data_IF_316042231086
#
_entry.id   IF_316042231086
#
_cell.length_a   1.000
_cell.length_b   1.000
_cell.length_c   1.000
_cell.angle_alpha   90.00
_cell.angle_beta   90.00
_cell.angle_gamma   90.00
#
_symmetry.space_group_name_H-M   'P 1'
#
loop_
_entity.id
_entity.type
_entity.pdbx_description
1 polymer ?
#
# COMPACT_ATOMS: atom_id res chain seq x y z
N UNK A 1 -8.96 5.26 12.69
CA UNK A 1 -7.91 5.31 10.74
C UNK A 1 -8.08 7.19 10.73
N UNK A 2 -6.62 7.13 10.24
CA UNK A 2 -5.92 8.24 9.47
C UNK A 2 -7.57 8.85 8.56
N UNK A 3 -7.60 10.59 8.70
CA UNK A 3 -8.55 11.13 7.95
C UNK A 3 -8.16 12.09 6.91
N UNK A 4 -8.92 13.01 6.01
CA UNK A 4 -8.90 13.77 5.48
C UNK A 4 -8.06 14.95 6.23
N UNK A 5 -6.87 15.47 5.64
CA UNK A 5 -6.69 16.79 6.78
C UNK A 5 -5.41 16.72 7.26
N UNK A 6 -5.20 15.16 7.65
CA UNK A 6 -4.28 14.63 8.53
C UNK A 6 -2.63 14.92 7.56
N UNK A 7 -2.43 14.85 8.30
CA UNK A 7 -0.63 14.78 8.41
C UNK A 7 -0.26 13.33 7.93
N UNK A 8 0.15 12.68 6.95
CA UNK A 8 0.45 10.96 6.57
C UNK A 8 1.87 11.32 7.09
N UNK A 9 2.02 9.95 8.08
CA UNK A 9 3.41 9.22 8.83
C UNK A 9 4.34 8.89 7.38
N UNK A 10 5.38 9.23 7.44
CA UNK A 10 6.39 8.67 6.78
C UNK A 10 6.76 6.89 7.24
N UNK A 11 7.18 6.31 6.36
CA UNK A 11 7.87 5.08 6.47
C UNK A 11 8.62 4.76 5.16
N UNK A 12 9.80 3.87 6.00
CA UNK A 12 10.69 3.06 4.90
C UNK A 12 10.55 1.15 5.19
N UNK A 13 10.24 0.40 4.43
CA UNK A 13 9.48 -0.88 4.58
C UNK A 13 10.16 -1.60 3.62
N UNK A 14 10.24 -2.82 3.73
CA UNK A 14 10.70 -3.62 2.45
C UNK A 14 9.29 -3.76 1.68
N UNK A 15 10.16 -3.83 0.43
CA UNK A 15 9.32 -3.73 -0.90
C UNK A 15 9.42 -4.61 -1.84
N UNK A 16 8.82 -5.28 -2.55
CA UNK A 16 9.34 -5.50 -4.19
C UNK A 16 8.20 -4.65 -5.45
N UNK A 17 9.15 -4.32 -6.54
CA UNK A 17 9.65 -3.50 -7.42
C UNK A 17 9.90 -4.17 -8.49
N UNK A 18 9.36 -3.68 -9.96
CA UNK A 18 9.65 -4.64 -11.09
C UNK A 18 10.09 -5.66 -11.20
N UNK A 19 9.86 -6.82 -9.78
CA UNK A 19 10.62 -8.32 -9.83
C UNK A 19 11.77 -8.22 -8.99
N UNK A 20 11.99 -6.71 -8.19
CA UNK A 20 13.28 -7.07 -7.15
C UNK A 20 12.82 -6.72 -5.96
N UNK A 21 13.62 -7.02 -4.59
CA UNK A 21 13.49 -7.05 -3.62
C UNK A 21 14.03 -5.70 -2.69
N UNK A 22 13.44 -4.64 -2.29
CA UNK A 22 14.87 -3.28 -1.72
C UNK A 22 13.72 -2.84 -1.02
N UNK A 23 13.85 -1.37 -0.44
CA UNK A 23 13.20 -0.98 0.72
C UNK A 23 12.42 0.40 -0.04
N UNK A 24 11.40 0.67 0.54
CA UNK A 24 10.52 1.71 -0.18
C UNK A 24 10.45 2.72 0.99
N UNK A 25 11.10 3.47 0.58
CA UNK A 25 10.79 5.16 1.31
C UNK A 25 9.95 6.05 1.13
N UNK A 26 8.93 6.22 1.58
CA UNK A 26 7.61 6.98 1.10
C UNK A 26 8.20 8.62 0.44
N UNK A 27 8.51 9.24 1.68
CA UNK A 27 9.40 10.32 0.80
C UNK A 27 9.79 10.77 -0.30
N UNK A 28 10.48 9.44 -0.92
CA UNK A 28 10.85 9.43 -2.28
C UNK A 28 9.55 9.77 -3.55
N UNK A 29 8.83 9.00 -3.26
CA UNK A 29 7.34 8.84 -3.59
C UNK A 29 7.02 10.43 -3.51
N UNK A 30 6.81 10.95 -2.60
CA UNK A 30 6.26 12.13 -2.05
C UNK A 30 6.50 13.64 -2.82
N UNK A 31 8.32 13.41 -2.92
CA UNK A 31 9.31 14.35 -3.58
C UNK A 31 8.73 14.09 -5.24
N UNK A 32 8.60 13.04 -6.12
CA UNK A 32 8.52 12.88 -6.64
C UNK A 32 7.22 12.98 -7.58
N UNK A 33 6.27 12.80 -7.54
CA UNK A 33 4.94 13.01 -7.85
C UNK A 33 3.94 14.52 -6.87
N UNK A 34 2.77 14.50 -7.72
CA UNK A 34 1.32 15.35 -7.18
C UNK A 34 1.17 14.85 -5.68
N UNK A 35 0.94 13.34 -5.73
CA UNK A 35 0.17 12.39 -5.48
C UNK A 35 0.50 11.08 -5.08
N UNK A 36 0.43 10.29 -3.86
CA UNK A 36 0.59 9.27 -3.91
C UNK A 36 -0.48 8.04 -2.98
N UNK A 37 -0.89 7.01 -3.88
CA UNK A 37 -1.73 6.77 -3.17
C UNK A 37 -1.67 4.87 -3.15
N UNK A 38 -1.61 4.82 -1.78
CA UNK A 38 -1.41 3.55 -0.77
C UNK A 38 -2.88 2.70 -0.49
N UNK A 39 -2.41 1.45 -1.05
CA UNK A 39 -3.32 0.52 -0.96
C UNK A 39 -3.14 -0.73 -0.18
N UNK A 40 -3.83 -0.44 0.91
CA UNK A 40 -3.58 -1.23 2.06
C UNK A 40 -4.64 -2.53 1.79
N UNK A 41 -3.64 -3.80 2.13
CA UNK A 41 -4.77 -5.14 1.83
C UNK A 41 -4.15 -5.99 3.08
N UNK A 42 -5.30 -6.72 4.22
CA UNK A 42 -4.91 -7.60 5.44
C UNK A 42 -3.56 -8.70 4.89
N UNK A 43 -3.66 -9.42 3.24
CA UNK A 43 -2.81 -9.91 3.14
C UNK A 43 -3.27 -10.12 1.33
N UNK A 44 -2.03 -10.87 1.28
CA UNK A 44 -1.85 -11.32 -0.07
C UNK A 44 -2.79 -12.45 -0.92
N UNK A 45 -3.27 -12.40 -1.75
CA UNK A 45 -4.25 -13.37 -2.32
C UNK A 45 -5.65 -13.32 -1.84
N UNK A 46 -5.81 -12.50 -0.93
CA UNK A 46 -7.22 -11.99 -0.67
C UNK A 46 -8.15 -12.00 -2.40
N UNK A 47 -9.22 -12.39 -2.32
CA UNK A 47 -9.87 -12.31 -3.66
C UNK A 47 -10.48 -10.52 -3.70
N UNK A 48 -11.03 -10.05 -3.11
CA UNK A 48 -11.51 -8.66 -3.15
C UNK A 48 -10.58 -8.03 -3.12
N UNK A 49 -9.40 -7.84 -2.61
CA UNK A 49 -7.92 -6.67 -2.39
C UNK A 49 -7.50 -7.03 -4.09
N UNK A 50 -6.78 -8.49 -4.56
CA UNK A 50 -6.67 -8.73 -5.77
C UNK A 50 -7.32 -8.25 -6.72
N UNK A 51 -8.58 -8.24 -6.54
CA UNK A 51 -9.52 -7.29 -7.88
C UNK A 51 -9.32 -6.24 -7.70
N UNK A 52 -9.45 -5.39 -6.77
CA UNK A 52 -9.05 -4.14 -6.45
C UNK A 52 -7.79 -3.43 -7.22
N UNK A 53 -6.25 -4.50 -6.77
CA UNK A 53 -5.15 -4.16 -7.32
C UNK A 53 -5.17 -4.55 -9.07
N UNK A 54 -5.73 -5.44 -8.96
CA UNK A 54 -6.17 -5.73 -10.94
C UNK A 54 -6.63 -4.79 -11.70
N UNK A 55 -7.54 -3.82 -10.91
CA UNK A 55 -8.67 -2.86 -11.46
C UNK A 55 -7.32 -1.75 -11.47
N UNK A 56 -6.41 -1.30 -10.24
CA UNK A 56 -6.23 -0.33 -10.42
C UNK A 56 -5.05 -0.47 -11.76
N UNK A 57 -4.40 -1.46 -11.62
CA UNK A 57 -3.44 -2.04 -12.56
C UNK A 57 -3.99 -1.87 -14.13
N UNK A 58 -4.79 -2.49 -14.42
CA UNK A 58 -5.87 -1.87 -16.00
C UNK A 58 -6.04 -0.60 -15.87
N UNK A 59 -6.82 0.24 -14.97
CA UNK A 59 -6.83 1.59 -15.12
C UNK A 59 -5.73 2.42 -15.53
N UNK A 60 -4.43 1.75 -15.22
CA UNK A 60 -3.03 2.43 -15.53
C UNK A 60 -2.70 3.38 -14.83
N UNK A 61 -3.57 3.56 -13.12
CA UNK A 61 -2.52 4.68 -12.27
C UNK A 61 -1.55 4.74 -12.24
N UNK A 62 -0.46 3.81 -12.10
CA UNK A 62 1.31 3.96 -12.14
C UNK A 62 1.59 4.40 -13.30
N UNK A 63 0.21 4.50 -14.26
CA UNK A 63 1.21 5.27 -15.91
C UNK A 63 1.40 6.61 -15.99
N UNK A 64 0.71 7.35 -14.48
CA UNK A 64 0.27 8.85 -14.30
C UNK A 64 1.86 9.11 -14.11
N UNK A 65 2.19 10.26 -14.85
CA UNK A 65 3.58 11.12 -14.11
C UNK A 65 3.46 11.66 -12.88
N UNK A 66 2.07 11.80 -12.31
CA UNK A 66 2.04 12.69 -11.44
C UNK A 66 1.31 11.82 -10.52
N UNK A 67 1.28 10.57 -10.32
CA UNK A 67 0.66 10.15 -9.12
C UNK A 67 1.53 8.60 -8.50
N UNK A 68 2.50 8.37 -7.74
CA UNK A 68 2.48 6.84 -7.38
C UNK A 68 2.18 6.17 -6.78
N UNK A 69 1.86 5.03 -6.91
CA UNK A 69 1.11 3.64 -6.50
C UNK A 69 2.12 2.79 -5.56
N UNK A 70 1.25 2.48 -4.02
CA UNK A 70 2.08 1.09 -3.74
C UNK A 70 0.90 0.11 -3.34
N UNK A 71 0.69 -0.92 -3.30
CA UNK A 71 0.40 -1.38 -2.09
C UNK A 71 1.12 -2.08 -1.04
N UNK A 72 0.27 -2.05 -0.17
CA UNK A 72 1.11 -2.79 1.37
C UNK A 72 0.10 -3.79 1.80
N UNK A 73 0.88 -4.96 2.25
CA UNK A 73 0.23 -5.91 2.73
C UNK A 73 0.98 -6.46 4.11
N UNK A 74 0.31 -7.57 5.09
CA UNK A 74 0.77 -7.81 6.13
C UNK A 74 1.61 -8.87 6.13
N UNK A 75 2.01 -9.79 5.16
CA UNK A 75 2.79 -10.65 4.78
C UNK A 75 3.66 -10.39 4.55
N UNK A 76 4.88 -11.38 4.63
CA UNK A 76 6.12 -11.56 3.79
C UNK A 76 6.41 -11.08 2.63
N UNK A 77 7.88 -10.86 3.00
CA UNK A 77 8.59 -10.25 1.52
C UNK A 77 8.67 -10.85 0.22
N UNK A 78 8.69 -12.69 0.72
CA UNK A 78 8.35 -13.70 -0.17
C UNK A 78 6.82 -13.86 -1.02
N UNK A 79 5.95 -13.27 0.10
CA UNK A 79 4.62 -13.46 -0.52
C UNK A 79 4.03 -12.31 -0.69
N UNK A 80 4.74 -11.33 -1.06
CA UNK A 80 4.82 -9.98 -1.67
C UNK A 80 4.97 -10.23 -3.04
N UNK A 81 6.56 -11.28 -3.06
CA UNK A 81 7.16 -11.10 -4.38
C UNK A 81 6.13 -12.35 -5.26
N UNK A 82 5.90 -13.24 -4.90
CA UNK A 82 5.04 -14.37 -5.59
C UNK A 82 3.62 -13.90 -5.90
N UNK A 83 3.30 -12.61 -5.04
CA UNK A 83 1.86 -11.98 -5.77
C UNK A 83 2.11 -10.86 -6.57
N UNK A 84 2.70 -10.28 -6.45
CA UNK A 84 3.05 -9.13 -7.40
C UNK A 84 3.46 -9.72 -9.05
N UNK A 85 4.39 -10.89 -8.72
CA UNK A 85 4.90 -11.88 -9.97
C UNK A 85 3.56 -12.60 -10.73
N UNK A 86 2.36 -12.84 -9.52
CA UNK A 86 1.29 -13.62 -10.55
C UNK A 86 -0.03 -13.19 -10.60
N UNK A 87 -0.10 -11.84 -10.32
CA UNK A 87 -0.78 -10.79 -10.95
C UNK A 87 -0.38 -9.59 -11.75
N UNK A 88 1.38 -9.99 -12.22
CA UNK A 88 1.73 -8.66 -12.89
C UNK A 88 1.23 -7.23 -12.67
N UNK A 89 1.28 -6.85 -10.90
CA UNK A 89 1.39 -5.47 -10.39
C UNK A 89 2.63 -5.27 -10.96
N UNK A 90 2.50 -3.75 -11.66
CA UNK A 90 3.05 -2.54 -11.79
C UNK A 90 3.97 -2.12 -11.12
N UNK A 91 3.00 -1.74 -10.16
CA UNK A 91 3.80 -0.80 -8.92
C UNK A 91 3.97 -1.33 -7.59
N UNK A 92 4.49 -1.02 -6.70
CA UNK A 92 5.29 -1.33 -5.62
C UNK A 92 4.62 -2.23 -5.20
N UNK A 93 4.51 -3.61 -3.90
CA UNK A 93 3.85 -3.97 -3.18
C UNK A 93 4.69 -3.90 -1.95
N UNK A 94 4.72 -3.29 -0.65
CA UNK A 94 4.99 -3.40 0.20
C UNK A 94 4.87 -4.77 1.35
N UNK A 95 5.88 -4.95 2.20
CA UNK A 95 6.06 -6.39 3.26
C UNK A 95 5.88 -5.73 4.52
N UNK A 96 4.43 -5.32 5.05
CA UNK A 96 4.57 -4.64 6.47
C UNK A 96 4.27 -5.81 7.28
N UNK A 97 4.72 -6.39 7.30
CA UNK A 97 4.48 -8.14 7.99
C UNK A 97 4.98 -7.74 9.63
N UNK A 98 4.93 -6.79 9.88
CA UNK A 98 5.43 -6.15 11.89
C UNK A 98 3.70 -5.11 12.12
N UNK A 99 3.34 -4.76 10.91
CA UNK A 99 2.14 -3.88 10.85
C UNK A 99 2.66 -2.40 11.80
N UNK A 100 3.75 -2.66 11.38
CA UNK A 100 4.03 -0.61 11.63
C UNK A 100 3.82 0.28 10.55
N UNK A 101 3.52 0.13 10.02
CA UNK A 101 2.99 1.03 8.35
C UNK A 101 1.34 1.17 8.82
N UNK A 102 0.67 0.34 9.06
CA UNK A 102 -0.26 0.01 8.84
C UNK A 102 -0.82 0.62 10.64
N UNK A 103 0.17 0.32 11.29
CA UNK A 103 -0.71 1.10 12.97
C UNK A 103 -0.53 2.54 12.76
N UNK A 104 0.77 2.96 12.09
CA UNK A 104 1.12 4.12 12.06
C UNK A 104 -0.49 5.08 11.81
N UNK A 105 -1.09 4.34 10.64
CA UNK A 105 -2.00 4.83 9.60
C UNK A 105 -3.31 4.63 10.68
N UNK A 106 -3.21 4.17 11.92
CA UNK A 106 -4.25 3.86 12.98
C UNK A 106 -4.96 2.98 11.56
N UNK A 107 -4.66 1.90 10.59
CA UNK A 107 -5.56 0.84 9.84
C UNK A 107 -5.20 -0.34 10.19
N UNK A 108 -4.19 -0.62 12.05
CA UNK A 108 -4.01 -2.26 11.84
C UNK A 108 -5.71 -2.87 12.42
N UNK A 109 -5.68 -4.05 12.42
CA UNK A 109 -7.20 -4.75 12.70
C UNK A 109 -6.18 -5.55 14.29
N UNK A 110 -6.94 -5.64 14.98
CA UNK A 110 -6.65 -6.74 16.22
C UNK A 110 -6.58 -8.66 15.11
N UNK A 111 -8.00 -8.55 14.90
CA UNK A 111 -7.89 -9.60 14.12
C UNK A 111 -8.84 -9.85 13.13
N UNK A 112 -8.14 -10.50 11.74
CA UNK A 112 -9.08 -10.80 10.51
C UNK A 112 -9.17 -12.42 9.78
N UNK A 113 -9.66 -13.11 10.18
CA UNK A 113 -9.42 -14.80 9.81
C UNK A 113 -8.87 -15.09 10.57
N UNK A 114 -8.35 -14.91 11.38
CA UNK A 114 -7.55 -15.75 12.71
C UNK A 114 -6.25 -15.19 12.49
N UNK A 115 -6.12 -14.22 11.26
CA UNK A 115 -4.33 -13.43 11.66
C UNK A 115 -4.89 -12.26 12.60
N UNK A 116 -3.70 -11.75 13.63
CA UNK A 116 -3.47 -10.72 14.34
C UNK A 116 -2.67 -9.72 13.57
N UNK A 117 -3.36 -8.45 13.89
CA UNK A 117 -2.25 -7.16 13.91
C UNK A 117 -2.15 -7.47 12.69
N UNK A 118 -3.03 -7.13 11.58
CA UNK A 118 -3.01 -7.08 10.04
C UNK A 118 -3.51 -5.87 9.36
N UNK A 119 -3.02 -5.11 8.30
CA UNK A 119 -3.75 -3.69 7.92
C UNK A 119 -5.41 -4.40 7.88
N UNK A 120 -5.60 -3.15 7.77
CA UNK A 120 -7.36 -3.44 7.43
C UNK A 120 -7.75 -2.42 5.38
N UNK A 121 -7.93 -3.74 5.18
CA UNK A 121 -8.32 -3.01 3.72
C UNK A 121 -8.85 -1.56 3.52
N UNK A 122 -8.19 -0.92 3.14
CA UNK A 122 -8.35 0.58 2.92
C UNK A 122 -7.32 1.22 1.41
N UNK A 123 -7.84 2.51 1.60
CA UNK A 123 -7.26 3.53 0.31
C UNK A 123 -7.00 4.90 0.92
N UNK A 124 -5.78 5.15 0.90
CA UNK A 124 -4.97 6.53 1.28
C UNK A 124 -4.28 7.20 0.35
N UNK A 125 -4.91 8.34 -0.26
CA UNK A 125 -4.06 8.97 -0.98
C UNK A 125 -3.54 10.28 -0.56
N UNK A 126 -2.29 10.81 -0.39
CA UNK A 126 -1.16 11.73 0.02
C UNK A 126 -0.83 12.87 -1.07
N UNK A 127 -1.35 14.38 -0.65
CA UNK A 127 -0.83 14.93 -1.79
C UNK A 127 0.77 15.17 -1.08
N UNK A 128 1.66 16.28 -2.23
CA UNK A 128 2.89 16.49 -2.03
C UNK A 128 3.30 17.35 -0.71
N UNK A 129 2.29 17.98 -0.02
CA UNK A 129 2.70 18.65 1.02
C UNK A 129 2.34 17.56 2.41
N UNK A 130 2.16 15.93 2.56
CA UNK A 130 2.09 15.46 3.19
C UNK A 130 0.87 15.22 3.76
N UNK A 131 -0.13 15.88 3.05
CA UNK A 131 -2.03 15.67 3.61
C UNK A 131 -2.60 14.64 3.10
N UNK A 132 -3.34 14.35 3.68
CA UNK A 132 -4.04 13.06 2.96
C UNK A 132 -5.42 13.52 2.50
N UNK A 133 -5.62 13.39 1.48
CA UNK A 133 -6.81 14.15 0.65
C UNK A 133 -8.04 13.29 0.84
N UNK A 134 -7.45 11.56 0.98
CA UNK A 134 -8.67 10.48 0.49
C UNK A 134 -8.43 9.18 1.10
N UNK A 135 -9.38 8.84 2.38
CA UNK A 135 -9.06 8.05 3.06
C UNK A 135 -10.23 6.92 2.95
N UNK A 136 -10.55 5.63 3.01
CA UNK A 136 -11.43 4.94 2.66
C UNK A 136 -10.78 3.52 3.31
N UNK A 137 -12.23 2.56 4.10
CA UNK A 137 -11.81 2.02 4.46
C UNK A 137 -13.25 0.64 3.83
N UNK A 138 -12.99 -0.65 3.94
CA UNK A 138 -14.34 -1.18 3.31
C UNK A 138 -14.12 -2.44 4.05
#
# INVERSE_FOLDING_TARGET
MIGVGDTAPDFIAPAVSDGTADELALFRLVEAHDAVALLFAPATFVPTCTAELAAVRDAGWDERDDLAVAALTGDSLYAAFAYADRFDLPFSVVADFHGGVAESYDLLADSWEGHSEIPRRATVVIDCDWTVRFAETT
#
